data_IF_277475304231
#
_entry.id   IF_277475304231
#
_cell.length_a   1.000
_cell.length_b   1.000
_cell.length_c   1.000
_cell.angle_alpha   90.00
_cell.angle_beta   90.00
_cell.angle_gamma   90.00
#
_symmetry.space_group_name_H-M   'P 1'
#
loop_
_entity.id
_entity.type
_entity.pdbx_description
1 polymer ?
#
# COMPACT_ATOMS: atom_id res chain seq x y z
N UNK A 1 30.22 -4.03 5.99
CA UNK A 1 29.39 -3.30 7.00
C UNK A 1 27.91 -3.18 7.39
N UNK A 2 27.49 -3.52 8.74
CA UNK A 2 26.56 -3.74 9.95
C UNK A 2 25.84 -2.05 9.27
N UNK A 3 24.51 -2.34 9.11
CA UNK A 3 23.50 -1.00 9.21
C UNK A 3 23.50 -0.68 10.29
N UNK A 4 24.08 0.45 10.93
CA UNK A 4 23.96 1.33 12.36
C UNK A 4 22.19 1.02 12.08
N UNK A 5 22.07 0.37 13.29
CA UNK A 5 20.35 0.12 14.19
C UNK A 5 20.10 0.85 15.39
N UNK A 6 21.08 1.64 15.76
CA UNK A 6 21.19 2.36 17.18
C UNK A 6 19.66 3.45 16.57
N UNK A 7 19.40 4.09 16.21
CA UNK A 7 18.73 5.12 15.04
C UNK A 7 16.93 4.21 15.81
N UNK A 8 16.94 2.97 15.50
CA UNK A 8 15.70 2.30 15.72
C UNK A 8 15.00 2.27 17.53
N UNK A 9 16.22 2.68 18.58
CA UNK A 9 16.26 2.90 19.58
C UNK A 9 15.67 4.59 20.41
N UNK A 10 15.88 5.27 19.36
CA UNK A 10 15.63 6.39 19.26
C UNK A 10 14.29 7.00 19.73
N UNK A 11 14.16 7.38 21.02
CA UNK A 11 12.89 7.79 21.55
C UNK A 11 12.02 6.73 22.25
N UNK A 12 12.62 5.13 21.65
CA UNK A 12 12.32 3.96 22.65
C UNK A 12 12.31 3.96 24.32
N UNK A 13 11.64 3.64 24.78
CA UNK A 13 11.99 3.33 26.42
C UNK A 13 12.85 2.00 26.75
N UNK A 14 13.11 1.87 27.95
CA UNK A 14 14.65 1.08 27.80
C UNK A 14 13.95 -0.25 28.23
N UNK A 15 12.48 -0.25 28.37
CA UNK A 15 11.54 -1.78 28.82
C UNK A 15 11.35 -1.93 27.60
N UNK A 16 11.93 -3.35 27.17
CA UNK A 16 11.48 -4.50 26.18
C UNK A 16 9.87 -5.19 26.78
N UNK A 17 8.96 -4.81 26.25
CA UNK A 17 7.77 -5.03 26.63
C UNK A 17 7.63 -6.88 26.17
N UNK A 18 8.07 -6.86 24.97
CA UNK A 18 8.06 -8.36 24.40
C UNK A 18 8.97 -8.33 23.40
N UNK A 19 9.71 -9.48 23.84
CA UNK A 19 10.65 -10.40 22.46
C UNK A 19 10.55 -10.88 21.98
N UNK A 20 10.63 -11.28 20.66
CA UNK A 20 9.93 -12.43 19.48
C UNK A 20 11.31 -13.39 19.24
N UNK A 21 11.17 -14.48 20.40
CA UNK A 21 11.66 -15.53 20.32
C UNK A 21 11.72 -16.14 18.74
N UNK A 22 12.95 -17.18 18.61
CA UNK A 22 12.99 -18.02 16.66
C UNK A 22 11.31 -19.30 17.36
N UNK A 23 11.29 -19.46 18.60
CA UNK A 23 9.99 -20.67 18.82
C UNK A 23 9.14 -19.82 19.23
N UNK A 24 8.37 -18.33 19.04
CA UNK A 24 7.60 -18.05 19.45
C UNK A 24 6.45 -18.00 18.46
N UNK A 25 6.99 -18.01 16.63
CA UNK A 25 6.11 -18.05 16.00
C UNK A 25 5.37 -19.28 15.46
N UNK A 26 4.29 -19.49 16.74
CA UNK A 26 3.85 -20.35 16.37
C UNK A 26 2.31 -20.32 15.10
N UNK A 27 1.96 -20.66 14.38
CA UNK A 27 0.60 -20.43 13.31
C UNK A 27 -0.47 -20.19 14.02
N UNK A 28 -1.48 -19.73 13.86
CA UNK A 28 -2.61 -19.58 14.57
C UNK A 28 -4.01 -20.51 13.94
N UNK A 29 -4.38 -21.01 14.77
CA UNK A 29 -5.48 -21.83 14.21
C UNK A 29 -6.19 -20.97 12.97
N UNK A 30 -6.88 -22.03 12.03
CA UNK A 30 -7.72 -21.75 10.28
C UNK A 30 -6.79 -21.31 9.41
N UNK A 31 -7.30 -21.25 8.69
CA UNK A 31 -6.69 -21.03 7.16
C UNK A 31 -6.83 -19.33 6.87
N UNK A 32 -5.67 -18.70 6.92
CA UNK A 32 -5.88 -17.13 6.54
C UNK A 32 -6.98 -17.50 5.06
N UNK A 33 -7.72 -17.33 5.13
CA UNK A 33 -8.32 -16.76 3.42
C UNK A 33 -8.79 -15.06 3.50
N UNK A 34 -8.74 -14.73 2.03
CA UNK A 34 -8.91 -13.26 1.74
C UNK A 34 -9.62 -12.99 1.17
N UNK A 35 -10.45 -14.43 0.24
CA UNK A 35 -11.52 -14.57 -0.35
C UNK A 35 -13.01 -13.68 0.01
N UNK A 36 -13.24 -13.55 1.29
CA UNK A 36 -14.06 -12.81 1.33
C UNK A 36 -14.17 -11.35 1.93
N UNK A 37 -15.24 -10.60 1.28
CA UNK A 37 -16.08 -9.44 2.05
C UNK A 37 -14.53 -7.75 1.90
N UNK A 38 -13.90 -8.45 0.69
CA UNK A 38 -13.06 -7.61 0.89
C UNK A 38 -14.06 -6.30 -0.25
N UNK A 39 -13.87 -4.96 0.47
CA UNK A 39 -14.53 -3.98 0.41
C UNK A 39 -13.79 -3.04 0.32
N UNK A 40 -13.34 -1.46 -1.44
CA UNK A 40 -12.36 -0.18 -0.68
C UNK A 40 -13.10 0.28 0.11
N UNK A 41 -12.81 0.75 0.88
CA UNK A 41 -12.95 1.62 2.03
C UNK A 41 -12.88 3.09 1.70
N UNK A 42 -12.00 3.43 1.14
CA UNK A 42 -11.04 4.60 0.49
C UNK A 42 -10.28 5.20 -0.61
N UNK A 43 -10.48 6.02 -1.26
CA UNK A 43 -9.45 6.19 -1.86
C UNK A 43 -9.11 7.76 -2.40
N UNK A 44 -7.74 8.30 -1.79
CA UNK A 44 -7.35 9.44 -2.34
C UNK A 44 -6.36 9.64 -2.41
N UNK A 45 -5.93 11.14 -3.28
CA UNK A 45 -4.68 11.28 -3.81
C UNK A 45 -3.90 12.66 -2.78
N UNK A 46 -2.85 12.31 -2.97
CA UNK A 46 -2.08 13.61 -2.07
C UNK A 46 -1.63 14.82 -2.99
N UNK A 47 -1.77 15.98 -2.71
CA UNK A 47 -1.55 17.43 -3.40
C UNK A 47 0.27 17.49 -3.27
N UNK A 48 0.54 18.26 -4.55
CA UNK A 48 2.05 18.49 -3.72
C UNK A 48 1.88 19.97 -3.70
N UNK A 49 1.59 20.49 -2.24
CA UNK A 49 0.97 21.87 -1.92
C UNK A 49 2.12 22.14 -0.39
N UNK A 50 1.91 23.32 -0.05
CA UNK A 50 2.85 23.62 1.29
C UNK A 50 2.06 23.65 2.14
N UNK A 51 1.12 22.50 2.47
CA UNK A 51 -0.11 22.49 3.29
C UNK A 51 -0.83 20.83 3.00
N UNK A 52 -1.06 20.17 3.86
CA UNK A 52 -1.16 18.79 3.71
C UNK A 52 -2.41 19.12 2.85
N UNK A 53 -2.79 18.09 2.10
CA UNK A 53 -4.08 18.49 1.16
C UNK A 53 -3.70 17.43 0.31
N UNK A 54 -5.37 17.15 0.44
CA UNK A 54 -5.75 15.49 -0.11
C UNK A 54 -6.92 15.99 -1.45
N UNK A 55 -6.97 14.81 -2.58
CA UNK A 55 -8.29 14.79 -2.83
C UNK A 55 -9.22 13.40 -2.73
N UNK A 56 -10.21 13.58 -2.40
CA UNK A 56 -10.74 12.20 -1.99
C UNK A 56 -12.58 12.58 -2.59
N UNK A 57 -12.83 11.24 -3.48
CA UNK A 57 -12.13 9.98 -3.17
C UNK A 57 -10.44 10.32 -4.09
N UNK A 58 -10.70 11.35 -4.94
CA UNK A 58 -9.04 11.20 -5.41
C UNK A 58 -9.36 10.32 -7.03
N UNK A 59 -7.89 10.05 -7.16
CA UNK A 59 -7.97 9.63 -9.14
C UNK A 59 -6.66 8.72 -9.28
N UNK A 60 -6.63 7.96 -9.28
CA UNK A 60 -5.30 7.03 -10.10
C UNK A 60 -4.74 7.88 -11.05
N UNK A 61 -3.24 7.61 -11.69
CA UNK A 61 -2.60 8.16 -12.49
C UNK A 61 -3.27 7.21 -13.82
N UNK A 62 -3.77 7.64 -14.91
CA UNK A 62 -3.82 7.20 -15.96
C UNK A 62 -2.89 6.80 -17.14
N UNK A 63 -2.51 5.70 -17.86
CA UNK A 63 -1.24 5.54 -18.60
C UNK A 63 -1.15 6.14 -19.86
N UNK A 64 0.34 6.95 -19.77
CA UNK A 64 1.21 8.02 -20.64
C UNK A 64 2.27 8.91 -20.40
N UNK A 65 2.83 9.56 -21.21
CA UNK A 65 4.13 10.50 -21.33
C UNK A 65 4.25 11.57 -20.36
N UNK A 66 5.75 12.19 -19.74
CA UNK A 66 5.30 13.12 -18.69
C UNK A 66 6.11 14.41 -18.63
N UNK A 67 5.77 15.26 -17.24
CA UNK A 67 6.36 16.31 -16.48
C UNK A 67 6.48 15.69 -14.89
N UNK A 68 7.02 16.57 -14.41
CA UNK A 68 7.95 16.47 -13.26
C UNK A 68 7.16 17.16 -12.07
N UNK A 69 7.13 17.08 -11.06
CA UNK A 69 7.15 17.74 -9.65
C UNK A 69 7.45 17.13 -8.42
N UNK A 70 7.58 17.78 -7.32
CA UNK A 70 8.28 17.98 -6.21
C UNK A 70 7.24 17.31 -5.02
N UNK A 71 7.90 16.28 -3.69
CA UNK A 71 6.66 16.31 -2.71
C UNK A 71 7.43 16.81 -1.89
N UNK A 72 6.66 16.80 -1.02
CA UNK A 72 6.48 16.85 0.93
C UNK A 72 5.87 16.02 1.35
N UNK A 73 6.48 15.25 2.35
CA UNK A 73 5.43 13.94 3.24
C UNK A 73 4.37 14.66 4.27
N UNK A 74 3.20 13.94 4.72
CA UNK A 74 2.26 14.65 5.10
C UNK A 74 2.14 13.24 6.19
N UNK A 75 1.21 13.43 7.81
CA UNK A 75 0.82 12.47 8.46
C UNK A 75 0.34 11.05 7.84
N UNK A 76 0.68 9.97 7.94
CA UNK A 76 0.35 8.26 7.58
C UNK A 76 -1.41 8.10 7.28
N UNK A 77 -1.94 8.29 8.35
CA UNK A 77 -2.87 7.77 8.51
C UNK A 77 -4.09 9.10 8.88
N UNK A 78 -3.67 9.84 9.21
CA UNK A 78 -4.76 10.71 8.98
C UNK A 78 -5.74 11.14 7.89
N UNK A 79 -4.82 11.39 6.71
CA UNK A 79 -5.41 11.61 5.43
C UNK A 79 -6.54 10.14 5.08
N UNK A 80 -5.98 8.97 5.68
CA UNK A 80 -6.59 7.77 5.47
C UNK A 80 -8.26 7.94 6.13
N UNK A 81 -8.13 8.28 7.49
CA UNK A 81 -9.52 8.39 8.01
C UNK A 81 -10.42 9.52 7.39
N UNK A 82 -9.50 10.72 7.21
CA UNK A 82 -10.76 11.90 6.45
C UNK A 82 -11.03 11.69 5.34
N UNK A 83 -10.21 11.14 4.39
CA UNK A 83 -10.88 10.07 3.21
C UNK A 83 -11.81 9.09 3.51
N UNK A 84 -11.50 8.36 4.29
CA UNK A 84 -12.79 7.41 4.92
C UNK A 84 -14.06 8.30 5.37
N UNK A 85 -13.92 9.20 6.14
CA UNK A 85 -14.87 9.79 7.06
C UNK A 85 -15.99 10.59 5.54
N UNK A 86 -15.06 11.31 4.22
CA UNK A 86 -16.08 11.68 3.22
C UNK A 86 -17.00 10.55 2.64
N UNK A 87 -16.11 9.91 2.26
CA UNK A 87 -16.36 8.62 0.98
C UNK A 87 -17.29 8.04 1.89
N UNK A 88 -17.09 7.54 3.41
CA UNK A 88 -17.83 6.78 4.07
C UNK A 88 -18.32 7.44 5.09
N UNK A 89 -18.89 8.22 5.63
CA UNK A 89 -19.13 8.93 6.92
C UNK A 89 -19.89 8.34 7.77
N UNK A 90 -20.41 7.01 7.58
CA UNK A 90 -21.27 5.80 8.69
C UNK A 90 -20.05 5.00 8.95
N UNK A 91 -18.86 5.04 7.98
CA UNK A 91 -17.88 4.51 8.80
C UNK A 91 -17.06 4.64 9.98
N UNK A 92 -17.30 3.42 10.95
CA UNK A 92 -16.64 3.58 12.45
C UNK A 92 -14.96 2.98 12.20
N UNK A 93 -14.20 3.61 12.62
CA UNK A 93 -13.16 2.87 12.97
C UNK A 93 -13.04 1.88 14.13
N UNK A 94 -13.51 2.21 14.92
CA UNK A 94 -13.55 1.16 16.37
C UNK A 94 -13.90 0.07 16.28
N UNK A 95 -14.65 -0.49 14.66
CA UNK A 95 -14.46 -1.97 14.37
C UNK A 95 -13.76 -2.38 13.95
N UNK A 96 -12.36 -1.92 13.50
CA UNK A 96 -11.38 -2.21 12.78
C UNK A 96 -10.01 -2.77 14.07
N UNK A 97 -9.89 -3.80 14.11
CA UNK A 97 -8.73 -4.37 14.58
C UNK A 97 -7.29 -3.67 14.01
N UNK A 98 -6.90 -3.64 13.17
CA UNK A 98 -5.86 -3.02 12.67
C UNK A 98 -5.94 -2.45 11.37
N UNK A 99 -5.22 -1.08 11.75
CA UNK A 99 -4.92 -0.81 10.38
C UNK A 99 -3.43 -0.53 10.28
N UNK A 100 -2.95 -0.66 8.49
CA UNK A 100 -1.71 -1.09 8.62
C UNK A 100 -1.08 -1.09 6.93
N UNK A 101 -0.07 -0.44 6.42
CA UNK A 101 0.36 -0.31 5.45
C UNK A 101 0.76 -1.58 4.22
N UNK A 102 0.02 -1.92 3.57
CA UNK A 102 1.32 -3.28 2.63
C UNK A 102 2.47 -3.43 2.70
N UNK A 103 3.64 -2.20 2.32
CA UNK A 103 4.56 -2.50 3.04
C UNK A 103 5.15 -2.89 4.16
N UNK A 104 4.44 -2.40 5.53
CA UNK A 104 4.45 -2.82 6.79
C UNK A 104 4.28 -4.46 6.63
N UNK A 105 2.96 -4.97 6.10
CA UNK A 105 2.67 -6.62 6.47
C UNK A 105 3.46 -7.21 5.10
N UNK A 106 4.04 -6.75 3.87
CA UNK A 106 5.18 -7.62 3.22
C UNK A 106 6.21 -7.47 4.36
N UNK A 107 6.87 -6.38 5.13
CA UNK A 107 7.92 -6.64 6.04
C UNK A 107 7.98 -7.77 6.85
N UNK A 108 7.33 -7.60 7.51
CA UNK A 108 6.54 -8.77 8.40
C UNK A 108 6.44 -9.94 7.83
N UNK A 109 6.19 -10.35 7.02
CA UNK A 109 6.06 -11.67 6.19
C UNK A 109 7.27 -12.16 5.64
N UNK A 110 7.73 -10.92 5.39
CA UNK A 110 9.81 -11.31 5.19
C UNK A 110 10.26 -11.92 6.17
N UNK A 111 10.44 -11.11 7.29
CA UNK A 111 10.72 -11.37 9.00
C UNK A 111 10.66 -12.56 9.48
N UNK A 112 8.90 -12.64 8.98
CA UNK A 112 8.66 -14.72 9.41
C UNK A 112 9.47 -15.35 8.68
N UNK A 113 9.28 -15.22 7.29
CA UNK A 113 10.16 -16.33 6.12
C UNK A 113 11.25 -16.19 6.43
N UNK A 114 11.83 -15.46 7.19
CA UNK A 114 13.42 -14.77 7.36
C UNK A 114 13.91 -14.67 6.08
N UNK A 115 13.88 -14.70 5.23
CA UNK A 115 14.14 -13.93 3.93
C UNK A 115 14.97 -12.45 4.14
N UNK A 116 15.97 -12.47 3.54
CA UNK A 116 17.08 -11.07 3.72
C UNK A 116 16.28 -9.71 3.60
N UNK A 117 15.94 -9.13 5.08
CA UNK A 117 15.15 -7.60 4.97
C UNK A 117 16.06 -6.71 5.29
N UNK A 118 15.56 -5.36 5.20
CA UNK A 118 16.54 -4.39 6.04
C UNK A 118 15.62 -3.34 7.29
N UNK A 119 16.66 -4.18 8.37
CA UNK A 119 16.48 -3.22 9.77
C UNK A 119 15.08 -2.30 9.34
N UNK A 120 13.71 -2.38 10.31
CA UNK A 120 12.84 -1.25 10.32
C UNK A 120 12.44 -0.97 11.74
N UNK A 121 12.27 -0.06 11.84
CA UNK A 121 11.16 0.20 12.34
C UNK A 121 9.38 0.51 13.08
N UNK A 122 8.46 0.30 13.91
CA UNK A 122 7.50 0.04 13.61
C UNK A 122 6.53 1.00 14.96
N UNK A 123 6.27 2.01 14.60
CA UNK A 123 5.33 3.22 15.85
C UNK A 123 4.12 2.12 15.44
N UNK A 124 3.44 2.14 16.65
CA UNK A 124 2.49 0.75 17.46
C UNK A 124 1.50 1.88 18.50
N UNK A 125 0.40 2.67 17.64
CA UNK A 125 -0.42 3.55 18.11
C UNK A 125 -1.80 2.54 18.47
N UNK A 126 -2.51 2.36 19.42
CA UNK A 126 -3.82 1.87 20.42
C UNK A 126 -4.29 3.18 20.24
N UNK A 127 -5.52 2.97 19.64
CA UNK A 127 -6.77 4.08 19.26
C UNK A 127 -8.44 3.29 20.10
N UNK A 128 -8.59 3.40 21.04
CA UNK A 128 -9.60 2.47 21.52
C UNK A 128 -9.11 1.35 21.27
N UNK A 129 -9.86 0.18 20.50
CA UNK A 129 -9.61 -1.28 20.60
C UNK A 129 -8.69 -1.34 19.12
N UNK A 130 -8.67 -0.56 18.29
CA UNK A 130 -7.58 -0.26 16.82
C UNK A 130 -6.40 0.08 17.26
N UNK A 131 -5.44 -1.18 16.37
CA UNK A 131 -4.51 -0.94 16.48
C UNK A 131 -4.14 0.13 15.12
N UNK A 132 -3.07 1.04 15.15
CA UNK A 132 -2.09 1.74 13.99
C UNK A 132 -1.10 1.49 13.76
N UNK A 133 -0.70 0.68 12.62
CA UNK A 133 0.65 0.47 12.61
C UNK A 133 1.95 1.19 12.05
N UNK A 134 2.38 2.29 12.42
CA UNK A 134 3.21 3.10 11.93
C UNK A 134 4.87 2.58 11.06
N UNK A 135 5.46 3.65 10.74
CA UNK A 135 6.48 3.69 9.99
C UNK A 135 7.47 4.13 10.13
N UNK A 136 8.33 4.35 11.56
CA UNK A 136 9.69 5.01 11.20
C UNK A 136 10.48 4.52 10.10
N UNK A 137 11.24 6.13 9.26
CA UNK A 137 12.61 5.78 8.80
C UNK A 137 13.68 6.59 9.40
N UNK A 138 14.62 6.21 9.21
CA UNK A 138 15.93 6.71 9.45
C UNK A 138 16.77 8.00 9.03
N UNK A 139 16.25 7.96 8.16
CA UNK A 139 16.37 9.15 7.09
C UNK A 139 15.06 9.77 5.65
N UNK A 140 14.41 10.80 5.82
CA UNK A 140 13.56 11.12 4.96
C UNK A 140 14.73 11.60 3.74
N UNK A 141 15.73 10.85 3.32
CA UNK A 141 16.33 11.89 2.01
C UNK A 141 16.03 12.02 0.96
N UNK A 142 15.54 13.64 0.57
CA UNK A 142 14.67 14.04 -0.75
C UNK A 142 14.84 12.59 -1.56
N UNK A 143 13.88 12.27 -2.04
CA UNK A 143 14.10 10.82 -3.21
C UNK A 143 15.03 10.91 -3.95
N UNK A 144 15.97 10.37 -4.05
CA UNK A 144 16.77 10.48 -5.66
C UNK A 144 15.77 10.09 -6.03
N UNK A 145 15.60 10.37 -7.81
CA UNK A 145 15.35 9.78 -8.89
C UNK A 145 15.58 8.51 -9.19
N UNK A 146 15.13 7.74 -7.99
CA UNK A 146 16.00 6.36 -8.78
C UNK A 146 14.88 5.77 -10.09
N UNK A 147 15.78 5.24 -10.19
CA UNK A 147 15.27 4.30 -12.03
C UNK A 147 13.79 3.67 -11.83
N UNK A 148 13.76 3.48 -10.88
CA UNK A 148 12.00 3.00 -10.41
C UNK A 148 10.94 3.99 -10.68
N UNK A 149 11.17 5.25 -10.30
CA UNK A 149 10.61 6.76 -10.49
C UNK A 149 10.33 7.31 -11.34
N UNK A 150 11.36 6.98 -12.32
CA UNK A 150 11.58 7.70 -13.71
C UNK A 150 10.83 6.69 -14.44
N UNK A 151 11.22 5.34 -14.73
CA UNK A 151 10.03 4.33 -15.09
C UNK A 151 8.78 4.46 -14.80
N UNK A 152 7.85 4.64 -13.64
CA UNK A 152 6.73 4.76 -13.42
C UNK A 152 6.38 6.05 -14.14
N UNK A 153 6.92 7.41 -13.91
CA UNK A 153 6.80 8.46 -14.22
C UNK A 153 6.22 7.81 -16.08
N UNK A 154 7.47 7.45 -16.53
CA UNK A 154 7.21 7.32 -18.45
C UNK A 154 6.16 6.08 -18.39
N UNK A 155 5.38 5.44 -17.84
CA UNK A 155 4.28 4.31 -17.91
C UNK A 155 2.94 5.30 -17.29
N UNK A 156 3.01 6.51 -16.69
CA UNK A 156 1.98 7.00 -15.77
C UNK A 156 1.52 8.61 -16.41
N UNK A 157 0.19 9.24 -16.46
CA UNK A 157 -0.01 10.86 -16.62
C UNK A 157 -1.05 10.68 -15.63
N UNK A 158 -1.55 11.80 -14.71
CA UNK A 158 -2.51 12.25 -14.30
C UNK A 158 -3.62 13.22 -15.41
N UNK A 159 -4.26 13.46 -14.85
CA UNK A 159 -5.91 13.79 -15.81
C UNK A 159 -5.65 15.47 -15.16
N UNK A 160 -5.97 16.48 -16.08
CA UNK A 160 -5.96 17.38 -15.79
C UNK A 160 -6.60 17.95 -14.35
N UNK A 161 -7.40 17.09 -13.89
CA UNK A 161 -7.78 17.67 -11.87
C UNK A 161 -6.87 17.23 -10.81
N UNK A 162 -5.66 16.55 -11.41
CA UNK A 162 -4.23 15.80 -10.98
C UNK A 162 -3.24 16.46 -11.09
N UNK A 163 -3.27 17.78 -11.33
CA UNK A 163 -2.22 18.44 -11.72
C UNK A 163 -1.75 18.76 -10.06
N UNK A 164 -0.66 18.40 -10.22
CA UNK A 164 0.63 18.46 -9.19
C UNK A 164 0.40 17.23 -7.73
N UNK A 165 -0.73 16.19 -8.22
CA UNK A 165 -0.59 15.14 -7.49
C UNK A 165 0.93 14.33 -7.35
N UNK A 166 1.27 13.81 -5.86
CA UNK A 166 2.56 13.03 -6.01
C UNK A 166 2.10 11.55 -6.18
N UNK A 167 1.26 10.92 -5.03
CA UNK A 167 1.35 9.69 -5.00
C UNK A 167 -0.42 9.34 -4.68
N UNK A 168 -0.78 8.02 -5.66
CA UNK A 168 -2.34 7.60 -4.74
C UNK A 168 -2.33 6.81 -4.17
N UNK A 169 -3.73 6.72 -3.22
CA UNK A 169 -3.50 5.67 -1.91
C UNK A 169 -4.91 5.33 -2.24
N UNK A 170 -4.93 3.99 -1.74
CA UNK A 170 -6.56 3.42 -1.63
C UNK A 170 -5.56 2.56 -0.04
N UNK A 171 -7.18 2.47 0.56
CA UNK A 171 -7.39 1.31 1.47
C UNK A 171 -8.30 0.38 1.23
N UNK A 172 -8.54 -0.70 1.40
CA UNK A 172 -8.96 -2.22 1.50
C UNK A 172 -9.19 -2.46 2.84
N UNK A 173 -11.07 -2.65 2.92
CA UNK A 173 -11.30 -3.13 4.41
C UNK A 173 -11.24 -4.84 3.98
N UNK A 174 -10.86 -5.67 4.54
CA UNK A 174 -10.78 -7.34 4.56
C UNK A 174 -10.58 -7.86 5.53
N UNK A 175 -11.26 -9.32 5.95
CA UNK A 175 -10.52 -10.15 7.16
C UNK A 175 -9.33 -10.30 7.23
N UNK A 176 -8.36 -10.63 7.63
CA UNK A 176 -7.41 -11.51 7.49
C UNK A 176 -7.25 -12.71 8.64
N UNK A 177 -7.35 -13.86 8.09
CA UNK A 177 -8.11 -14.46 9.23
C UNK A 177 -9.17 -14.17 9.88
N UNK A 178 -9.46 -13.76 11.47
CA UNK A 178 -10.14 -13.43 11.81
C UNK A 178 -10.17 -12.22 12.43
N UNK A 179 -9.09 -11.29 11.72
CA UNK A 179 -8.95 -9.85 12.03
C UNK A 179 -9.14 -9.26 11.17
N UNK A 180 -9.97 -8.15 11.47
CA UNK A 180 -11.12 -6.48 10.39
C UNK A 180 -9.68 -6.06 10.50
N UNK A 181 -9.24 -6.23 9.26
CA UNK A 181 -8.03 -5.18 8.76
C UNK A 181 -8.20 -3.91 7.62
N UNK A 182 -7.78 -3.01 7.57
CA UNK A 182 -7.97 -2.13 7.21
C UNK A 182 -6.31 -2.16 6.61
N UNK A 183 -6.16 -2.57 4.89
CA UNK A 183 -4.77 -2.13 4.34
C UNK A 183 -4.82 -1.29 2.98
N UNK A 184 -4.22 -0.07 3.76
CA UNK A 184 -3.29 0.89 3.19
C UNK A 184 -2.44 0.64 2.31
N UNK A 185 -2.83 1.30 0.46
CA UNK A 185 -1.45 0.73 -0.20
C UNK A 185 -1.56 1.59 -1.32
N UNK A 186 -0.22 1.92 -2.08
CA UNK A 186 0.32 3.18 -2.86
C UNK A 186 -0.06 2.29 -4.23
N UNK A 187 -0.62 2.85 -5.19
CA UNK A 187 -1.69 2.31 -6.40
C UNK A 187 -0.47 3.01 -7.55
N UNK A 188 0.12 2.41 -7.90
CA UNK A 188 1.25 3.14 -8.98
C UNK A 188 -0.06 3.20 -10.38
N UNK A 189 -0.75 2.79 -10.82
CA UNK A 189 -1.78 3.50 -12.10
C UNK A 189 -2.98 2.69 -11.98
N UNK A 190 -3.70 3.18 -13.11
CA UNK A 190 -5.31 1.90 -13.64
C UNK A 190 -5.05 1.89 -15.28
N UNK A 191 -5.92 1.02 -15.39
CA UNK A 191 -6.28 0.68 -16.83
C UNK A 191 -7.45 1.01 -17.41
N UNK A 192 -8.12 1.73 -17.77
CA UNK A 192 -9.25 2.70 -18.24
C UNK A 192 -10.24 1.01 -19.33
N UNK A 193 -9.59 -0.06 -19.81
CA UNK A 193 -9.97 -0.50 -20.44
C UNK A 193 -9.95 -1.83 -19.89
N UNK A 194 -10.25 -1.96 -18.38
CA UNK A 194 -10.40 -3.07 -17.66
C UNK A 194 -12.07 -2.81 -17.30
N UNK A 195 -12.75 -3.84 -17.68
CA UNK A 195 -14.09 -4.45 -17.56
C UNK A 195 -14.30 -4.30 -15.87
N UNK A 196 -15.73 -3.21 -15.67
CA UNK A 196 -16.32 -3.18 -14.41
C UNK A 196 -17.18 -3.97 -13.99
N UNK A 197 -17.18 -4.41 -12.54
CA UNK A 197 -18.23 -4.86 -12.06
C UNK A 197 -18.91 -3.62 -11.17
N UNK A 198 -20.70 -3.58 -11.12
CA UNK A 198 -21.05 -2.28 -10.63
C UNK A 198 -20.84 -2.20 -9.17
N UNK A 199 -20.81 -0.56 -9.19
CA UNK A 199 -21.43 0.01 -8.05
C UNK A 199 -20.62 1.35 -8.02
N UNK A 200 -21.77 2.26 -6.96
CA UNK A 200 -21.65 3.86 -7.76
C UNK A 200 -20.83 4.78 -5.91
N UNK A 201 -21.14 6.21 -5.85
CA UNK A 201 -20.62 6.80 -4.58
C UNK A 201 -21.40 7.74 -4.58
N UNK A 202 -21.39 8.83 -3.11
CA UNK A 202 -21.94 9.95 -2.68
C UNK A 202 -20.60 10.38 -1.87
N UNK A 203 -21.32 11.84 -1.55
CA UNK A 203 -20.17 13.06 -1.23
C UNK A 203 -19.96 13.49 0.45
N UNK A 204 -19.45 14.82 0.59
CA UNK A 204 -19.16 15.67 1.64
C UNK A 204 -18.34 14.90 3.13
N UNK A 205 -18.01 15.76 3.72
CA UNK A 205 -16.81 17.36 3.79
C UNK A 205 -16.29 17.49 5.34
N UNK A 206 -15.06 18.08 5.18
CA UNK A 206 -13.92 18.17 7.15
C UNK A 206 -13.23 18.60 6.69
N UNK A 207 -12.38 19.12 7.55
CA UNK A 207 -11.33 20.08 7.83
C UNK A 207 -9.63 19.92 7.25
N UNK A 208 -9.49 19.09 6.24
CA UNK A 208 -8.65 19.02 5.45
C UNK A 208 -8.85 20.05 4.36
N UNK A 209 -8.42 20.77 3.36
CA UNK A 209 -8.58 20.78 2.06
C UNK A 209 -8.83 19.90 1.38
N UNK A 210 -10.39 19.24 1.05
CA UNK A 210 -10.65 18.46 0.47
C UNK A 210 -11.03 18.81 -0.95
N UNK A 211 -10.57 18.79 -1.94
CA UNK A 211 -11.21 18.88 -3.15
C UNK A 211 -11.62 17.49 -3.94
N UNK A 212 -13.09 17.51 -3.80
CA UNK A 212 -14.09 16.53 -4.18
C UNK A 212 -13.85 16.19 -5.70
N UNK A 213 -12.19 15.75 -6.02
CA UNK A 213 -12.42 15.32 -7.93
C UNK A 213 -10.86 14.48 -7.85
N UNK A 214 -11.87 13.54 -8.97
CA UNK A 214 -10.54 12.63 -9.53
C UNK A 214 -11.58 11.55 -9.90
N UNK A 215 -10.83 10.56 -10.80
CA UNK A 215 -11.98 9.36 -11.28
C UNK A 215 -12.17 8.12 -10.24
N UNK A 216 -13.49 7.98 -10.70
CA UNK A 216 -13.18 6.05 -9.56
C UNK A 216 -13.06 4.91 -10.43
N UNK A 217 -11.41 5.09 -10.99
CA UNK A 217 -11.05 3.86 -11.19
C UNK A 217 -11.38 2.71 -10.35
N UNK A 218 -11.97 1.29 -10.89
CA UNK A 218 -12.49 0.27 -9.62
C UNK A 218 -11.22 -0.76 -9.73
N UNK A 219 -11.62 -1.47 -8.65
CA UNK A 219 -10.25 -2.73 -8.18
C UNK A 219 -9.93 -3.38 -9.19
N UNK A 220 -10.71 -4.02 -9.87
CA UNK A 220 -9.93 -4.77 -11.00
C UNK A 220 -8.71 -3.52 -12.10
N UNK A 221 -9.22 -2.87 -12.61
CA UNK A 221 -8.45 -1.30 -13.07
C UNK A 221 -6.95 -1.43 -12.72
N UNK A 222 -6.64 -1.96 -11.68
CA UNK A 222 -5.04 -1.33 -10.85
C UNK A 222 -4.05 -2.09 -11.41
N UNK A 223 -2.98 -1.41 -11.40
CA UNK A 223 -1.70 -1.78 -12.14
C UNK A 223 -0.56 -1.37 -11.27
N UNK A 224 -0.10 -2.64 -10.79
CA UNK A 224 1.53 -2.60 -10.38
C UNK A 224 2.73 -2.42 -10.94
N UNK A 225 3.41 -1.73 -10.93
CA UNK A 225 4.35 -1.39 -12.24
C UNK A 225 6.12 -1.82 -11.28
N UNK A 226 6.48 -2.73 -12.40
CA UNK A 226 7.93 -3.26 -12.14
C UNK A 226 8.74 -2.44 -13.38
N UNK A 227 9.82 -1.75 -13.07
CA UNK A 227 11.18 -2.39 -14.05
C UNK A 227 11.96 -3.35 -14.34
N UNK A 228 11.32 -4.20 -13.73
CA UNK A 228 12.30 -5.44 -13.66
C UNK A 228 11.58 -6.96 -14.40
N UNK A 229 11.92 -7.37 -15.39
CA UNK A 229 11.12 -8.45 -16.13
C UNK A 229 10.50 -9.31 -15.36
N UNK A 230 11.56 -10.04 -14.60
CA UNK A 230 11.87 -11.09 -13.56
C UNK A 230 11.14 -11.06 -12.53
N UNK A 231 10.23 -9.54 -11.89
CA UNK A 231 10.26 -9.36 -10.99
C UNK A 231 8.59 -10.12 -10.87
N UNK A 232 8.20 -11.14 -9.71
CA UNK A 232 7.18 -11.75 -9.58
C UNK A 232 6.09 -11.16 -8.02
N UNK A 233 6.07 -10.06 -8.49
CA UNK A 233 5.36 -9.05 -6.95
C UNK A 233 3.72 -9.47 -6.29
N UNK A 234 3.49 -11.16 -6.29
CA UNK A 234 1.99 -11.53 -6.11
C UNK A 234 2.04 -11.54 -4.24
N UNK A 235 3.01 -11.58 -3.99
CA UNK A 235 2.58 -10.32 -2.00
C UNK A 235 1.93 -9.58 -2.36
N UNK A 236 2.71 -8.66 -2.73
CA UNK A 236 2.14 -7.23 -2.95
C UNK A 236 1.09 -6.95 -3.63
N UNK A 237 0.99 -7.85 -4.61
CA UNK A 237 -0.35 -7.59 -5.48
C UNK A 237 -1.77 -8.52 -4.59
N UNK A 238 -1.50 -9.05 -3.92
CA UNK A 238 -2.23 -9.98 -2.93
C UNK A 238 -3.04 -9.16 -1.72
N UNK A 239 -1.90 -8.35 -1.10
CA UNK A 239 -2.39 -7.84 0.28
C UNK A 239 -2.66 -6.09 -0.45
N UNK A 240 -2.74 -5.92 -1.53
CA UNK A 240 -3.39 -4.66 -2.49
C UNK A 240 -4.31 -5.07 -3.05
N UNK A 241 -4.56 -5.86 -3.32
CA UNK A 241 -5.42 -6.84 -3.86
C UNK A 241 -5.47 -5.91 -5.90
N UNK A 242 -4.70 -5.56 -6.19
CA UNK A 242 -3.95 -4.98 -6.98
C UNK A 242 -3.99 -6.63 -9.04
N UNK A 243 -4.92 -6.85 -9.11
CA UNK A 243 -4.78 -7.65 -9.98
C UNK A 243 -4.04 -7.38 -11.54
N UNK A 244 -3.43 -6.66 -12.27
CA UNK A 244 -2.79 -6.17 -13.09
C UNK A 244 -1.05 -5.90 -12.26
N UNK A 245 -0.19 -6.42 -12.98
CA UNK A 245 0.87 -6.36 -13.01
C UNK A 245 1.39 -6.01 -14.73
N UNK A 246 2.48 -4.83 -14.40
CA UNK A 246 3.23 -4.39 -15.77
C UNK A 246 4.54 -4.35 -15.54
N UNK A 247 5.11 -5.13 -16.01
CA UNK A 247 6.90 -5.46 -15.88
C UNK A 247 7.48 -4.88 -17.35
N UNK A 248 8.40 -4.07 -17.21
CA UNK A 248 9.22 -3.42 -18.31
C UNK A 248 10.98 -3.81 -17.89
N UNK A 249 11.78 -3.82 -19.09
CA UNK A 249 13.04 -3.59 -18.55
C UNK A 249 13.77 -1.90 -19.15
N UNK A 250 13.74 -1.16 -17.68
CA UNK A 250 14.42 0.38 -17.77
C UNK A 250 15.87 0.03 -18.52
N UNK A 251 15.83 0.52 -19.34
CA UNK A 251 17.59 1.02 -20.24
C UNK A 251 18.12 2.02 -19.46
N UNK A 252 19.62 1.36 -18.51
CA UNK A 252 20.64 2.06 -17.64
C UNK A 252 21.30 3.18 -18.32
N UNK A 253 21.57 2.93 -19.42
CA UNK A 253 22.18 3.69 -20.35
C UNK A 253 21.41 4.98 -20.68
N UNK A 254 20.19 4.75 -20.91
CA UNK A 254 18.97 6.42 -21.20
C UNK A 254 17.92 6.42 -20.78
N UNK A 255 18.30 7.25 -19.71
CA UNK A 255 16.94 7.43 -18.50
C UNK A 255 15.74 8.28 -18.89
N UNK A 256 14.84 7.20 -18.81
CA UNK A 256 13.76 7.76 -19.54
C UNK A 256 12.90 7.06 -20.70
N UNK A 257 14.36 6.16 -21.06
CA UNK A 257 14.05 5.22 -22.80
C UNK A 257 13.29 3.61 -21.96
N UNK A 258 12.54 3.25 -22.53
CA UNK A 258 12.30 1.70 -22.58
C UNK A 258 11.75 1.33 -23.55
N UNK A 259 11.95 0.07 -23.70
CA UNK A 259 11.90 -1.26 -24.53
C UNK A 259 10.38 -0.96 -24.99
N UNK A 260 9.37 -0.68 -25.32
CA UNK A 260 8.22 -1.16 -25.93
C UNK A 260 8.12 -3.11 -26.13
N UNK A 261 9.05 -3.19 -26.70
CA UNK A 261 9.09 -4.76 -26.71
C UNK A 261 9.23 -5.77 -25.56
N UNK A 262 9.40 -5.46 -24.76
CA UNK A 262 9.92 -5.60 -23.51
C UNK A 262 9.10 -4.97 -22.27
N UNK A 263 8.16 -4.38 -22.49
CA UNK A 263 7.03 -4.40 -21.96
C UNK A 263 5.85 -5.62 -21.38
N UNK A 264 4.96 -5.72 -20.47
CA UNK A 264 4.79 -7.45 -20.62
C UNK A 264 3.83 -6.92 -19.16
N UNK A 265 2.51 -6.66 -19.75
CA UNK A 265 1.70 -6.72 -18.92
C UNK A 265 0.83 -7.98 -18.53
N UNK A 266 0.62 -8.44 -16.98
CA UNK A 266 -0.17 -9.85 -16.69
C UNK A 266 -1.29 -9.70 -15.79
N UNK A 267 -2.10 -10.18 -16.04
CA UNK A 267 -3.05 -10.25 -15.40
C UNK A 267 -3.28 -11.46 -13.94
N UNK A 268 -3.48 -11.19 -13.25
CA UNK A 268 -3.01 -12.28 -12.14
C UNK A 268 -4.18 -12.33 -11.57
N UNK A 269 -4.72 -13.84 -11.99
CA UNK A 269 -5.69 -14.34 -12.01
C UNK A 269 -6.16 -14.99 -10.64
N UNK A 270 -7.15 -15.03 -10.17
CA UNK A 270 -7.93 -15.44 -8.88
C UNK A 270 -7.33 -16.33 -8.64
N UNK A 271 -7.06 -17.45 -9.31
CA UNK A 271 -6.88 -19.19 -9.20
C UNK A 271 -4.66 -18.98 -9.06
N UNK A 272 -4.37 -17.84 -9.51
CA UNK A 272 -3.19 -17.39 -8.91
C UNK A 272 -2.90 -16.69 -7.79
N UNK A 273 -3.57 -15.81 -7.26
CA UNK A 273 -4.31 -15.42 -5.94
C UNK A 273 -4.12 -16.41 -5.09
N UNK A 274 -4.90 -17.48 -5.24
CA UNK A 274 -5.51 -18.88 -4.24
C UNK A 274 -4.15 -20.15 -4.25
N UNK A 275 -3.45 -19.91 -5.25
CA UNK A 275 -2.57 -20.62 -5.36
C UNK A 275 -1.28 -20.16 -4.81
N UNK A 276 -0.80 -18.94 -4.31
CA UNK A 276 -0.19 -18.26 -3.68
C UNK A 276 -0.59 -18.30 -2.26
N UNK A 277 -1.68 -17.82 -1.69
CA UNK A 277 -2.27 -18.16 -0.24
C UNK A 277 -1.90 -19.47 0.31
N UNK A 278 -2.46 -20.35 -0.96
CA UNK A 278 -1.92 -21.87 -0.37
C UNK A 278 -0.82 -22.15 -0.01
N UNK A 279 -0.13 -21.93 -0.66
CA UNK A 279 1.52 -22.26 -0.90
C UNK A 279 2.21 -21.17 0.77
N UNK A 280 1.33 -20.32 1.19
CA UNK A 280 2.01 -18.74 2.49
C UNK A 280 0.85 -19.36 3.31
N UNK A 281 0.26 -20.30 3.27
CA UNK A 281 -0.65 -20.23 4.62
C UNK A 281 0.24 -20.57 6.25
N UNK A 282 1.16 -21.27 6.34
CA UNK A 282 1.91 -21.43 7.50
C UNK A 282 2.12 -19.81 7.78
N UNK A 283 2.78 -19.17 6.95
CA UNK A 283 3.30 -18.00 7.14
C UNK A 283 2.60 -16.77 7.24
N UNK A 284 1.59 -16.79 6.40
CA UNK A 284 0.57 -15.91 6.82
C UNK A 284 -0.26 -16.27 7.94
N UNK A 285 -0.73 -17.22 8.88
CA UNK A 285 -1.05 -17.85 10.02
C UNK A 285 -0.23 -17.41 11.29
N UNK A 286 0.63 -17.32 10.93
CA UNK A 286 2.52 -16.70 11.93
C UNK A 286 2.19 -14.97 11.72
N UNK A 287 1.99 -15.02 10.70
CA UNK A 287 1.64 -13.37 10.72
C UNK A 287 0.23 -12.56 10.86
N UNK A 288 -1.13 -12.96 11.02
CA UNK A 288 -1.79 -12.70 11.91
C UNK A 288 -1.57 -13.25 13.25
N UNK A 289 -0.58 -14.07 13.97
CA UNK A 289 -0.06 -14.19 15.13
C UNK A 289 0.77 -13.27 15.52
N UNK A 290 1.40 -12.57 14.94
CA UNK A 290 2.27 -11.53 15.46
C UNK A 290 1.28 -10.71 15.45
N UNK A 291 0.48 -9.66 14.53
CA UNK A 291 -0.11 -9.30 14.13
C UNK A 291 -1.07 -9.01 15.61
N UNK A 292 -1.71 -9.55 15.96
CA UNK A 292 -2.86 -10.01 17.39
C UNK A 292 -1.72 -9.93 18.53
N UNK A 293 -0.27 -10.37 18.55
CA UNK A 293 0.74 -10.49 19.85
C UNK A 293 1.39 -8.47 19.74
N UNK A 294 1.23 -8.13 18.39
CA UNK A 294 1.50 -6.38 18.62
C UNK A 294 0.35 -5.37 18.76
N UNK A 295 -0.92 -6.12 19.03
CA UNK A 295 -2.04 -5.62 19.19
C UNK A 295 -2.53 -5.97 20.79
#
# INVERSE_FOLDING_TARGET
KPKDTDWMLDNACDEIVFELRPEDNLPCEGMVSSKDGSAVLTRYTIMDSQVPTICAPGGAPQYMKPKRADYQKGPLYEPLVRATGITYPSFRFDRVDIVVSRTVLSNLLRLIRRDPYQPFHLDLDMEGNTLFVGRKVRHAKGKHAGYRHTFEAALTAKGPELKGASTHHRASMYMLAHLNTVVRYEVDAYDPDAEEPNNATINYSGATIVIPKGSLAKQHQLVEIKSNTGSRPVEQMWFGRTPICCLGQYNKQFPGQYSYAKLRTKHVTPQEFEEWETKSQVFLQKLVWLLQRMR
#
